data_IF_660323211005
#
_entry.id   IF_660323211005
#
_cell.length_a   1.000
_cell.length_b   1.000
_cell.length_c   1.000
_cell.angle_alpha   90.00
_cell.angle_beta   90.00
_cell.angle_gamma   90.00
#
_symmetry.space_group_name_H-M   'P 1'
#
loop_
_entity.id
_entity.type
_entity.pdbx_description
1 polymer ?
#
# COMPACT_ATOMS: atom_id res chain seq x y z
N UNK A 1 16.77 -20.46 21.19
CA UNK A 1 15.37 -20.86 20.79
C UNK A 1 15.22 -21.30 19.30
N UNK A 2 15.03 -21.90 18.71
CA UNK A 2 14.50 -22.13 17.19
C UNK A 2 13.45 -21.36 16.58
N UNK A 3 13.48 -20.18 15.93
CA UNK A 3 12.66 -19.28 15.50
C UNK A 3 11.81 -19.74 14.36
N UNK A 4 12.27 -20.65 13.80
CA UNK A 4 11.77 -21.20 12.47
C UNK A 4 12.39 -23.10 12.84
N UNK A 5 10.86 -23.98 13.94
CA UNK A 5 11.58 -25.48 13.78
C UNK A 5 11.54 -26.38 13.13
N UNK A 6 10.54 -26.18 11.34
CA UNK A 6 10.60 -26.65 10.40
C UNK A 6 10.46 -25.99 9.14
N UNK A 7 11.18 -24.61 9.13
CA UNK A 7 11.76 -23.73 7.97
C UNK A 7 12.88 -24.45 7.36
N UNK A 8 12.90 -24.42 6.14
CA UNK A 8 13.74 -23.91 5.19
C UNK A 8 14.68 -23.01 5.00
N UNK A 9 15.99 -23.03 5.36
CA UNK A 9 16.49 -21.15 5.48
C UNK A 9 18.01 -21.33 4.78
N UNK A 10 17.72 -20.61 3.52
CA UNK A 10 19.50 -20.70 2.40
C UNK A 10 19.42 -19.54 2.12
N UNK A 11 20.82 -19.70 1.52
CA UNK A 11 21.01 -17.93 0.66
C UNK A 11 21.02 -18.25 -0.57
N UNK A 12 20.45 -17.42 -0.65
CA UNK A 12 19.93 -16.75 -1.92
C UNK A 12 20.42 -15.21 -2.61
N UNK A 13 20.81 -14.82 -3.36
CA UNK A 13 21.09 -13.60 -4.19
C UNK A 13 21.07 -12.50 -3.16
N UNK A 14 22.06 -12.86 -2.47
CA UNK A 14 22.94 -11.78 -1.23
C UNK A 14 21.57 -11.33 -0.85
N UNK A 15 20.78 -12.69 0.02
CA UNK A 15 19.45 -12.55 0.95
C UNK A 15 19.29 -14.12 1.50
N UNK A 16 19.22 -13.95 2.52
CA UNK A 16 18.85 -15.21 3.54
C UNK A 16 17.12 -15.23 3.40
N UNK A 17 16.68 -16.33 2.69
CA UNK A 17 15.12 -16.98 2.35
C UNK A 17 15.04 -17.66 3.20
N UNK A 18 13.83 -17.74 3.80
CA UNK A 18 13.02 -18.60 4.67
C UNK A 18 11.83 -19.42 4.42
N UNK A 19 11.97 -20.34 4.24
CA UNK A 19 10.00 -20.71 3.89
C UNK A 19 9.93 -21.77 4.86
N UNK A 20 8.62 -20.87 5.61
CA UNK A 20 8.15 -21.98 6.89
C UNK A 20 6.40 -22.18 6.29
N UNK A 21 5.92 -23.44 7.48
CA UNK A 21 4.72 -23.62 7.69
C UNK A 21 4.09 -22.47 8.15
N UNK A 22 3.08 -22.56 8.20
CA UNK A 22 1.72 -21.14 8.89
C UNK A 22 1.93 -21.49 10.01
N UNK A 23 1.54 -23.04 10.95
CA UNK A 23 1.59 -23.11 11.67
C UNK A 23 3.18 -23.02 12.89
N UNK A 24 3.76 -22.79 12.02
CA UNK A 24 4.92 -22.40 13.15
C UNK A 24 5.34 -21.29 13.63
N UNK A 25 4.50 -20.37 12.51
CA UNK A 25 4.53 -19.09 13.15
C UNK A 25 3.55 -18.42 13.81
N UNK A 26 2.68 -19.68 14.77
CA UNK A 26 1.38 -19.72 15.27
C UNK A 26 1.75 -20.36 16.96
N UNK A 27 0.91 -19.94 17.62
CA UNK A 27 0.01 -19.69 18.21
C UNK A 27 -0.11 -17.95 19.09
N UNK A 28 1.07 -17.47 19.43
CA UNK A 28 1.50 -16.49 19.76
C UNK A 28 2.33 -15.75 19.02
N UNK A 29 1.56 -15.34 18.02
CA UNK A 29 1.93 -14.21 17.37
C UNK A 29 2.53 -13.14 17.49
N UNK A 30 1.62 -12.49 18.16
CA UNK A 30 2.31 -11.02 18.99
C UNK A 30 3.58 -11.01 19.54
N UNK A 31 3.30 -11.99 20.71
CA UNK A 31 4.87 -11.96 21.58
C UNK A 31 5.93 -12.68 19.98
N UNK A 32 5.63 -13.47 19.38
CA UNK A 32 7.10 -13.74 18.79
C UNK A 32 7.54 -12.77 17.55
N UNK A 33 6.51 -11.95 17.06
CA UNK A 33 6.34 -10.90 16.11
C UNK A 33 7.29 -9.84 17.30
N UNK A 34 7.24 -9.44 18.15
CA UNK A 34 7.91 -8.33 18.76
C UNK A 34 9.15 -8.79 19.35
N UNK A 35 9.76 -10.30 19.79
CA UNK A 35 10.94 -10.51 19.89
C UNK A 35 11.52 -10.48 18.64
N UNK A 36 11.15 -10.97 17.18
CA UNK A 36 11.75 -11.01 15.81
C UNK A 36 12.08 -9.75 15.79
N UNK A 37 11.32 -8.62 15.50
CA UNK A 37 11.40 -7.44 15.14
C UNK A 37 12.73 -6.32 16.26
N UNK A 38 12.34 -6.92 17.43
CA UNK A 38 13.50 -6.43 18.47
C UNK A 38 14.81 -7.21 18.12
N UNK A 39 15.27 -8.09 17.54
CA UNK A 39 16.42 -9.19 16.97
C UNK A 39 16.83 -8.53 15.77
N UNK A 40 15.54 -8.23 15.06
CA UNK A 40 16.13 -7.38 13.58
C UNK A 40 16.72 -5.79 13.38
N UNK A 41 16.06 -5.71 14.28
CA UNK A 41 16.55 -4.05 14.81
C UNK A 41 17.95 -4.07 15.52
N UNK A 42 18.22 -4.77 16.23
CA UNK A 42 19.22 -5.22 17.27
C UNK A 42 20.89 -5.53 15.45
N UNK A 43 20.45 -6.14 14.63
CA UNK A 43 21.42 -6.91 13.72
C UNK A 43 20.77 -5.91 12.42
N UNK A 44 20.14 -4.54 12.88
CA UNK A 44 20.25 -4.25 11.50
C UNK A 44 19.39 -4.85 10.22
N UNK A 45 18.39 -5.35 10.07
CA UNK A 45 18.06 -6.33 9.05
C UNK A 45 16.73 -6.11 9.03
N UNK A 46 16.27 -6.36 7.54
CA UNK A 46 14.84 -6.18 6.98
C UNK A 46 13.80 -7.48 6.66
N UNK A 47 13.19 -7.91 6.96
CA UNK A 47 12.04 -9.28 6.63
C UNK A 47 11.15 -8.73 5.97
N UNK A 48 11.13 -9.29 4.63
CA UNK A 48 9.54 -8.90 3.41
C UNK A 48 9.43 -10.68 3.54
N UNK A 49 7.93 -10.24 4.04
CA UNK A 49 7.19 -11.66 3.89
C UNK A 49 6.31 -11.90 3.03
N UNK A 50 5.72 -12.68 1.81
CA UNK A 50 5.38 -12.95 0.98
C UNK A 50 3.48 -13.21 1.13
N UNK A 51 2.73 -12.81 0.64
CA UNK A 51 1.61 -13.77 0.38
C UNK A 51 1.80 -15.42 0.94
N UNK A 52 0.61 -15.92 1.36
CA UNK A 52 0.61 -17.69 1.16
C UNK A 52 0.38 -18.02 0.01
N UNK A 53 1.70 -19.60 0.06
CA UNK A 53 1.25 -20.54 -1.09
C UNK A 53 0.77 -21.81 -0.98
N UNK A 54 0.24 -22.61 -1.66
CA UNK A 54 0.12 -23.65 -1.16
C UNK A 54 0.47 -25.06 -1.85
N UNK A 55 1.08 -24.32 -3.09
CA UNK A 55 2.29 -24.81 -3.84
C UNK A 55 3.44 -24.87 -4.33
N UNK A 56 4.61 -25.77 -4.22
CA UNK A 56 5.39 -25.46 -4.13
C UNK A 56 6.27 -24.85 -5.59
N UNK A 57 5.30 -24.80 -6.89
CA UNK A 57 5.68 -23.96 -7.74
C UNK A 57 5.37 -22.80 -7.71
N UNK A 58 4.21 -22.34 -6.78
CA UNK A 58 4.25 -20.75 -6.75
C UNK A 58 5.15 -19.93 -5.68
N UNK A 59 6.57 -20.88 -5.14
CA UNK A 59 7.63 -20.15 -4.43
C UNK A 59 8.68 -19.45 -5.11
N UNK A 60 8.33 -19.15 -6.23
CA UNK A 60 9.02 -18.26 -7.81
C UNK A 60 8.22 -17.16 -7.30
N UNK A 61 6.92 -17.17 -7.18
CA UNK A 61 5.92 -15.97 -7.11
C UNK A 61 6.19 -15.60 -5.76
N UNK A 62 6.38 -15.85 -5.04
CA UNK A 62 6.30 -15.63 -3.35
C UNK A 62 7.46 -14.71 -3.16
N UNK A 63 8.67 -15.15 -3.78
CA UNK A 63 9.92 -14.69 -3.51
C UNK A 63 10.17 -13.46 -4.29
N UNK A 64 9.31 -13.47 -5.85
CA UNK A 64 8.84 -12.02 -6.63
C UNK A 64 8.46 -11.07 -5.45
N UNK A 65 7.53 -11.05 -4.79
CA UNK A 65 6.83 -10.17 -4.00
C UNK A 65 7.65 -9.67 -3.17
N UNK A 66 8.58 -10.67 -2.50
CA UNK A 66 9.64 -10.27 -1.28
C UNK A 66 10.92 -9.11 -2.48
N UNK A 67 10.94 -9.78 -3.35
CA UNK A 67 12.02 -8.67 -4.14
C UNK A 67 11.43 -7.10 -4.52
N UNK A 68 10.24 -7.13 -4.90
CA UNK A 68 9.33 -6.44 -5.32
C UNK A 68 9.51 -5.18 -3.82
N UNK A 69 9.26 -5.56 -2.92
CA UNK A 69 8.89 -5.24 -1.21
C UNK A 69 10.09 -3.95 -1.17
N UNK A 70 11.45 -4.84 -1.47
CA UNK A 70 12.92 -4.22 -1.60
C UNK A 70 12.87 -3.45 -2.23
N UNK A 71 12.44 -3.17 -3.29
CA UNK A 71 13.00 -2.43 -4.40
C UNK A 71 11.84 -1.31 -4.19
N UNK A 72 10.61 -1.34 -3.74
CA UNK A 72 9.63 0.13 -3.15
C UNK A 72 9.13 -0.63 -1.86
N UNK A 73 9.83 -0.25 -0.70
CA UNK A 73 9.30 -0.12 0.09
C UNK A 73 8.18 0.38 0.58
N UNK A 74 7.17 0.15 1.24
CA UNK A 74 5.83 0.78 2.08
C UNK A 74 6.46 1.46 3.32
N UNK A 75 7.00 1.08 3.76
CA UNK A 75 7.71 2.15 5.37
C UNK A 75 9.51 1.42 5.78
N UNK A 76 10.20 2.44 4.96
CA UNK A 76 11.71 2.04 5.40
C UNK A 76 12.20 1.85 6.02
N UNK A 77 11.71 1.87 7.32
CA UNK A 77 11.92 2.44 9.00
C UNK A 77 11.74 0.99 9.39
N UNK A 78 10.56 0.19 8.57
CA UNK A 78 10.03 -0.80 9.39
C UNK A 78 10.93 -1.93 9.21
N UNK A 79 11.22 -2.59 9.92
CA UNK A 79 12.15 -3.71 9.92
C UNK A 79 11.33 -5.01 9.35
N UNK A 80 10.06 -5.31 9.52
CA UNK A 80 9.21 -6.05 8.64
C UNK A 80 8.45 -5.68 8.52
N UNK A 81 8.07 -6.20 6.99
CA UNK A 81 6.95 -6.12 5.70
C UNK A 81 6.63 -6.88 5.43
N UNK A 82 4.75 -6.85 5.20
CA UNK A 82 3.90 -7.99 4.39
C UNK A 82 3.49 -7.54 3.00
N UNK A 83 3.44 -8.39 2.47
CA UNK A 83 3.26 -8.20 0.71
C UNK A 83 1.36 -7.72 1.14
N UNK A 84 0.59 -8.31 1.53
CA UNK A 84 -0.75 -7.89 1.73
C UNK A 84 -0.97 -6.64 2.28
N UNK A 85 0.04 -5.92 2.77
CA UNK A 85 -0.09 -4.51 3.24
C UNK A 85 0.62 -3.61 2.21
N UNK A 86 1.58 -3.86 1.76
CA UNK A 86 2.35 -3.03 0.74
C UNK A 86 2.01 -3.16 -0.89
N UNK A 87 0.92 -4.52 -0.95
CA UNK A 87 0.94 -4.03 -2.16
C UNK A 87 0.08 -2.92 -2.89
N UNK A 88 -0.53 -2.19 -2.56
CA UNK A 88 -0.98 -1.16 -3.14
C UNK A 88 0.55 0.45 -3.72
N UNK A 89 1.34 -0.21 -2.42
CA UNK A 89 2.67 0.58 -3.13
C UNK A 89 3.74 0.27 -3.88
N UNK A 90 3.73 -1.30 -3.58
CA UNK A 90 4.87 -1.67 -4.46
C UNK A 90 4.12 -1.66 -6.21
N UNK A 91 2.83 -1.50 -6.34
CA UNK A 91 1.63 -1.53 -7.25
C UNK A 91 1.93 -0.40 -8.22
N UNK A 92 2.24 0.80 -7.13
CA UNK A 92 2.44 2.38 -7.83
C UNK A 92 3.51 2.25 -8.02
N UNK A 93 5.11 1.89 -7.18
CA UNK A 93 6.14 1.75 -7.58
C UNK A 93 6.45 1.29 -9.07
N UNK A 94 6.02 0.33 -8.99
CA UNK A 94 6.30 -0.26 -10.65
C UNK A 94 5.56 0.20 -11.51
N UNK A 95 4.81 0.85 -11.36
CA UNK A 95 3.81 1.48 -12.33
C UNK A 95 4.03 2.89 -12.75
N UNK A 96 5.11 3.75 -11.97
CA UNK A 96 5.86 4.87 -11.76
C UNK A 96 6.84 4.52 -12.75
N UNK A 97 7.88 3.79 -12.26
CA UNK A 97 9.05 3.42 -12.79
C UNK A 97 8.80 3.26 -14.26
N UNK A 98 7.47 2.88 -15.04
CA UNK A 98 7.35 1.76 -15.83
C UNK A 98 6.83 3.52 -16.65
N UNK A 99 6.77 4.24 -16.43
CA UNK A 99 5.40 5.57 -16.99
C UNK A 99 4.37 5.38 -17.37
N UNK A 100 3.93 4.11 -16.44
CA UNK A 100 2.26 3.53 -16.93
C UNK A 100 1.38 3.83 -16.14
N UNK A 101 1.27 4.89 -15.20
CA UNK A 101 0.68 5.29 -13.98
C UNK A 101 -0.85 6.24 -15.06
N UNK A 102 -0.20 7.34 -15.90
CA UNK A 102 -1.29 7.52 -16.66
C UNK A 102 -2.29 6.55 -17.28
N UNK A 103 -1.71 5.80 -17.65
CA UNK A 103 -3.00 5.03 -18.12
C UNK A 103 -4.00 4.05 -17.60
N UNK A 104 -3.86 3.96 -16.11
CA UNK A 104 -4.47 3.45 -14.96
C UNK A 104 -5.52 4.56 -14.30
N UNK A 105 -4.94 6.44 -14.54
CA UNK A 105 -6.22 7.33 -14.06
C UNK A 105 -7.45 7.42 -14.95
N UNK A 106 -8.07 7.74 -14.18
CA UNK A 106 -9.37 8.61 -15.10
C UNK A 106 -8.84 9.26 -15.87
N UNK A 107 -8.96 9.41 -17.16
CA UNK A 107 -9.28 10.84 -17.86
C UNK A 107 -9.26 12.27 -17.40
N UNK A 108 -10.21 12.22 -17.02
CA UNK A 108 -10.77 13.44 -16.73
C UNK A 108 -10.18 13.50 -15.19
N UNK A 109 -9.41 12.73 -14.42
CA UNK A 109 -8.53 13.16 -13.26
C UNK A 109 -7.21 13.77 -13.71
N UNK A 110 -7.22 12.76 -15.13
CA UNK A 110 -5.53 13.22 -15.76
C UNK A 110 -5.51 14.97 -15.78
N UNK A 111 -6.45 15.17 -16.70
CA UNK A 111 -6.67 16.30 -17.51
C UNK A 111 -6.87 17.37 -16.18
N UNK A 112 -7.14 17.43 -15.24
CA UNK A 112 -7.63 18.35 -13.87
C UNK A 112 -6.14 18.11 -13.18
N UNK A 113 -5.23 17.29 -13.28
CA UNK A 113 -3.88 16.63 -12.64
C UNK A 113 -3.12 17.93 -13.61
N UNK A 114 -3.16 17.70 -14.99
CA UNK A 114 -2.58 18.65 -15.92
C UNK A 114 -2.16 19.70 -16.28
N UNK A 115 -3.82 20.38 -15.98
CA UNK A 115 -4.05 21.66 -16.02
C UNK A 115 -3.11 22.36 -14.94
N UNK A 116 -2.29 21.95 -13.93
CA UNK A 116 -1.61 23.17 -13.22
C UNK A 116 -2.96 23.82 -12.44
N UNK A 117 -3.86 24.40 -12.52
CA UNK A 117 -4.69 25.26 -12.35
C UNK A 117 -4.78 24.78 -10.87
N UNK A 118 -4.53 25.79 -10.10
CA UNK A 118 -4.98 25.79 -8.21
C UNK A 118 -6.03 25.37 -7.92
N UNK A 119 -7.20 25.99 -8.84
CA UNK A 119 -8.61 25.40 -8.37
C UNK A 119 -9.12 24.04 -8.84
N UNK A 120 -8.04 23.40 -9.83
CA UNK A 120 -8.35 22.04 -10.28
C UNK A 120 -7.66 21.24 -9.19
N UNK A 121 -6.26 21.49 -9.04
CA UNK A 121 -5.90 20.91 -7.95
C UNK A 121 -6.25 20.72 -6.15
N UNK A 122 -7.03 22.12 -5.98
CA UNK A 122 -7.94 22.06 -5.14
C UNK A 122 -9.36 20.99 -4.73
N UNK A 123 -10.18 20.91 -6.48
CA UNK A 123 -11.21 20.14 -6.44
C UNK A 123 -10.62 18.71 -6.39
N UNK A 124 -9.34 18.25 -6.98
CA UNK A 124 -8.63 17.00 -6.98
C UNK A 124 -8.32 16.48 -5.23
N UNK A 125 -7.53 17.23 -4.00
CA UNK A 125 -7.87 17.36 -2.81
C UNK A 125 -9.06 17.21 -2.03
N UNK A 126 -10.13 17.79 -2.62
CA UNK A 126 -11.37 17.81 -2.08
C UNK A 126 -12.29 16.41 -2.24
N UNK A 127 -11.64 16.13 -3.48
CA UNK A 127 -12.48 14.45 -3.92
C UNK A 127 -11.40 13.66 -3.09
N UNK A 128 -10.29 13.59 -3.05
CA UNK A 128 -9.13 12.31 -2.08
C UNK A 128 -9.83 12.39 -0.83
N UNK A 129 -9.96 13.86 -0.51
CA UNK A 129 -10.60 14.03 1.61
C UNK A 129 -12.14 13.14 1.09
N UNK A 130 -13.07 13.12 0.78
CA UNK A 130 -14.07 12.60 0.38
C UNK A 130 -14.08 11.02 0.11
N UNK A 131 -12.87 11.13 -0.36
CA UNK A 131 -13.26 9.70 -0.36
C UNK A 131 -12.25 8.62 0.37
N UNK A 132 -12.09 8.94 1.02
CA UNK A 132 -11.07 8.84 2.31
C UNK A 132 -11.88 8.26 3.43
N UNK A 133 -12.62 9.40 3.52
CA UNK A 133 -13.46 9.34 5.00
C UNK A 133 -14.71 9.02 4.25
N UNK A 134 -15.27 7.93 3.58
CA UNK A 134 -15.75 6.99 3.26
C UNK A 134 -16.53 7.46 2.68
N UNK A 135 -16.89 8.63 1.92
CA UNK A 135 -18.03 9.61 1.16
C UNK A 135 -18.92 10.13 2.21
N UNK A 136 -18.54 10.17 3.40
CA UNK A 136 -19.37 11.06 4.32
C UNK A 136 -18.70 12.73 3.99
N UNK A 137 -19.62 13.58 3.60
CA UNK A 137 -20.03 14.94 3.43
C UNK A 137 -19.56 15.85 4.82
N UNK A 138 -20.42 15.34 5.94
CA UNK A 138 -19.44 15.85 7.49
C UNK A 138 -18.53 15.59 7.55
N UNK A 139 -18.39 14.83 7.43
CA UNK A 139 -16.60 14.63 8.27
C UNK A 139 -15.66 15.21 7.27
N UNK A 140 -16.35 14.94 6.00
CA UNK A 140 -14.83 15.46 4.84
C UNK A 140 -14.80 16.97 4.71
N UNK A 141 -16.30 17.54 5.51
CA UNK A 141 -16.43 19.08 5.13
C UNK A 141 -15.75 19.39 6.83
N UNK A 142 -15.44 18.40 7.91
CA UNK A 142 -15.05 19.04 8.91
C UNK A 142 -13.30 18.97 8.78
N UNK A 143 -12.82 17.65 8.28
CA UNK A 143 -11.29 17.47 7.55
C UNK A 143 -11.07 18.44 6.44
N UNK A 144 -11.61 19.21 5.90
CA UNK A 144 -11.44 19.96 4.98
C UNK A 144 -11.29 22.19 5.71
N UNK A 145 -11.66 21.96 6.65
CA UNK A 145 -12.51 23.06 7.74
C UNK A 145 -13.66 23.86 6.76
N UNK A 146 -14.34 23.36 5.53
CA UNK A 146 -15.11 23.83 4.94
C UNK A 146 -16.57 23.92 5.31
N UNK A 147 -17.61 24.47 5.00
CA UNK A 147 -18.77 24.67 5.31
C UNK A 147 -19.35 23.67 4.19
N UNK A 148 -20.61 22.89 4.81
CA UNK A 148 -21.17 21.59 4.27
C UNK A 148 -21.64 22.08 2.90
N UNK A 149 -22.45 23.12 2.50
CA UNK A 149 -22.72 23.69 1.23
C UNK A 149 -21.61 23.91 -0.07
N UNK A 150 -20.29 24.31 0.56
CA UNK A 150 -19.11 24.71 -0.23
C UNK A 150 -18.85 23.46 -0.51
N UNK A 151 -18.33 22.16 0.72
CA UNK A 151 -17.66 20.96 -0.10
C UNK A 151 -19.29 20.18 -1.08
N UNK A 152 -20.43 20.42 -1.02
CA UNK A 152 -21.13 19.63 -2.00
C UNK A 152 -21.26 20.46 -3.73
N UNK A 153 -20.45 22.04 -3.40
CA UNK A 153 -20.50 23.08 -4.45
C UNK A 153 -19.48 22.37 -5.36
N UNK A 154 -18.58 22.08 -4.82
CA UNK A 154 -17.34 21.59 -5.36
C UNK A 154 -17.20 20.46 -5.76
N UNK A 155 -17.79 19.40 -4.93
CA UNK A 155 -18.33 17.76 -5.48
C UNK A 155 -19.08 17.85 -6.61
N UNK A 156 -20.53 18.37 -6.67
CA UNK A 156 -21.28 18.87 -8.10
C UNK A 156 -19.82 18.85 -9.68
N UNK A 157 -19.31 20.21 -9.28
CA UNK A 157 -17.83 20.60 -9.80
C UNK A 157 -17.25 19.44 -10.69
N UNK A 158 -16.81 18.36 -9.31
CA UNK A 158 -16.42 17.48 -9.93
C UNK A 158 -17.16 16.42 -10.99
N UNK A 159 -18.46 16.24 -10.25
CA UNK A 159 -19.25 15.25 -11.27
C UNK A 159 -19.37 15.92 -12.56
N UNK A 160 -19.67 17.18 -12.79
CA UNK A 160 -19.48 17.51 -14.11
C UNK A 160 -18.34 17.68 -14.60
N UNK A 161 -17.45 17.45 -14.25
CA UNK A 161 -16.01 17.66 -15.19
C UNK A 161 -15.70 16.00 -15.50
N UNK A 162 -15.81 15.38 -14.33
CA UNK A 162 -15.56 13.69 -14.64
C UNK A 162 -16.76 13.16 -15.45
N UNK A 163 -17.61 13.97 -15.85
CA UNK A 163 -19.34 13.28 -16.26
C UNK A 163 -19.63 11.39 -15.74
N UNK A 164 -19.13 12.06 -13.73
CA UNK A 164 -19.73 10.57 -13.02
C UNK A 164 -21.02 11.42 -12.44
N UNK A 165 -21.60 10.42 -11.19
CA UNK A 165 -22.20 10.61 -10.16
C UNK A 165 -21.27 9.99 -8.52
N UNK A 166 -21.17 10.76 -7.77
CA UNK A 166 -20.69 10.34 -6.20
C UNK A 166 -21.33 10.23 -5.67
N UNK A 167 -22.70 10.16 -5.68
CA UNK A 167 -23.67 9.23 -4.90
C UNK A 167 -23.65 9.77 -3.30
N UNK A 168 -24.35 10.84 -2.77
CA UNK A 168 -24.03 11.54 -1.69
C UNK A 168 -25.69 12.04 -1.15
#
# INVERSE_FOLDING_TARGET
KNILPHGVVLYFEHSIVAVCRRRDFDPDYEKSYAALEDLLKRLSLKVYISTRFFRFTELSMAYGQCRLMKSYPLEPQKHIQRFDEAFPHVLYGVLKEKNSLPGFCHPAVLSLWQSHMEQDLTLIHNLKCYLINGRNIAETARTLHLHRNTLIYRLRKIEDLLHISLDY
#
